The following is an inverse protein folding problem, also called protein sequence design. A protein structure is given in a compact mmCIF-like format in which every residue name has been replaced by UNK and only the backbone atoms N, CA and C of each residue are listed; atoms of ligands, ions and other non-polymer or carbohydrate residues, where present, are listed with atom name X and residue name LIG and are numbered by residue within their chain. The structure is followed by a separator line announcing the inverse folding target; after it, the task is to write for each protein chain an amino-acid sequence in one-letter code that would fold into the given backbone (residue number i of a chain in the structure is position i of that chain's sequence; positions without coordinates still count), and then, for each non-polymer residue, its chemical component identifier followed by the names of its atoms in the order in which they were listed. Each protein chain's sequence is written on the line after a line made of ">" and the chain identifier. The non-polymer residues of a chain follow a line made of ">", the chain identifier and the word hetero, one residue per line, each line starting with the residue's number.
data_IF_786970200397
#
_entry.id   IF_786970200397
#
_cell.length_a   1.000
_cell.length_b   1.000
_cell.length_c   1.000
_cell.angle_alpha   90.00
_cell.angle_beta   90.00
_cell.angle_gamma   90.00
#
_symmetry.space_group_name_H-M   'P 1'
#
loop_
_entity.id
_entity.type
_entity.pdbx_description
1 polymer ?
#
# COMPACT_ATOMS: atom_id res chain seq x y z
N UNK A 1 2.01 -10.96 -14.95
CA UNK A 1 1.86 -10.13 -13.84
C UNK A 1 1.75 -8.90 -14.73
N UNK A 2 0.96 -7.49 -14.05
CA UNK A 2 0.48 -6.85 -14.29
C UNK A 2 1.20 -6.43 -15.81
N UNK A 3 2.38 -5.81 -16.33
CA UNK A 3 3.35 -5.29 -17.81
C UNK A 3 2.89 -6.14 -18.59
N UNK A 4 2.43 -7.84 -18.02
CA UNK A 4 2.10 -8.22 -19.72
C UNK A 4 0.37 -7.89 -20.05
N UNK A 5 -0.42 -7.22 -19.29
CA UNK A 5 -1.89 -7.18 -19.95
C UNK A 5 -2.14 -5.60 -20.24
N UNK A 6 -1.22 -4.56 -20.37
CA UNK A 6 -0.84 -3.21 -20.69
C UNK A 6 -1.46 -2.57 -19.47
N UNK A 7 -1.69 -3.12 -18.47
CA UNK A 7 -1.48 -2.45 -16.93
C UNK A 7 -0.81 -1.46 -16.56
N UNK A 8 -1.44 -0.08 -16.26
CA UNK A 8 -0.67 1.07 -15.81
C UNK A 8 -0.28 1.08 -14.33
N UNK A 9 1.14 1.22 -13.82
CA UNK A 9 1.18 0.60 -12.98
C UNK A 9 1.10 1.95 -11.81
N UNK A 10 0.30 2.19 -11.22
CA UNK A 10 0.27 4.11 -10.28
C UNK A 10 0.56 3.95 -9.21
N UNK A 11 0.76 3.13 -8.61
CA UNK A 11 1.64 2.82 -7.12
C UNK A 11 2.14 1.57 -6.40
N UNK A 12 3.29 1.24 -5.77
CA UNK A 12 3.87 0.35 -5.48
C UNK A 12 4.38 0.73 -4.43
N UNK A 13 3.62 -0.34 -3.10
CA UNK A 13 4.38 -0.06 -1.58
C UNK A 13 5.03 -1.38 -1.44
N UNK A 14 6.30 -1.65 -0.31
CA UNK A 14 6.52 -2.94 -0.11
C UNK A 14 5.98 -2.76 1.70
N UNK A 15 5.45 -4.21 1.88
CA UNK A 15 5.10 -3.72 3.64
C UNK A 15 6.15 -4.87 4.36
N UNK A 16 7.12 -4.91 4.53
CA UNK A 16 8.01 -5.61 5.51
C UNK A 16 7.17 -6.22 6.08
N UNK A 17 7.29 -8.03 6.75
CA UNK A 17 6.47 -8.50 7.73
C UNK A 17 5.41 -8.14 8.20
N UNK A 18 4.11 -7.79 7.19
CA UNK A 18 3.28 -7.72 6.84
C UNK A 18 2.31 -7.95 8.16
N UNK A 19 2.20 -9.15 8.76
CA UNK A 19 1.56 -9.53 9.59
C UNK A 19 1.89 -8.82 10.99
N UNK A 20 3.05 -8.17 11.54
CA UNK A 20 3.69 -7.25 12.24
C UNK A 20 3.45 -5.94 12.47
N UNK A 21 2.95 -5.97 11.16
CA UNK A 21 2.51 -4.40 10.80
C UNK A 21 0.91 -4.12 10.48
N UNK A 22 0.36 -4.98 10.24
CA UNK A 22 -0.95 -5.27 10.43
C UNK A 22 -2.30 -5.94 10.98
N UNK A 23 -3.27 -4.90 11.93
CA UNK A 23 -4.39 -5.12 12.68
C UNK A 23 -5.73 -5.75 11.75
N UNK A 24 -5.89 -7.16 11.84
CA UNK A 24 -6.89 -7.78 10.90
C UNK A 24 -8.10 -7.55 11.60
N UNK A 25 -7.98 -7.30 12.58
CA UNK A 25 -9.53 -6.58 13.62
C UNK A 25 -9.88 -5.46 12.97
N UNK A 26 -9.15 -4.03 13.11
CA UNK A 26 -9.03 -2.98 12.64
C UNK A 26 -9.32 -2.13 10.92
N UNK A 27 -8.75 -3.55 10.40
CA UNK A 27 -8.27 -3.53 9.23
C UNK A 27 -7.37 -2.15 8.28
N UNK A 28 -6.30 -1.95 9.54
CA UNK A 28 -5.09 -0.99 9.67
C UNK A 28 -4.09 -1.20 9.84
N UNK A 29 -2.68 -0.54 8.96
CA UNK A 29 -1.19 -0.69 9.33
C UNK A 29 -1.41 -0.12 11.02
N UNK A 30 -0.67 -1.01 11.32
CA UNK A 30 -0.44 -0.31 13.02
C UNK A 30 1.35 0.30 13.26
N UNK A 31 1.65 0.61 11.90
CA UNK A 31 2.50 1.52 11.69
C UNK A 31 2.27 2.34 11.10
N UNK A 32 2.47 3.80 11.94
CA UNK A 32 2.25 5.23 10.96
C UNK A 32 3.04 5.76 9.99
N UNK A 33 4.53 5.31 10.07
CA UNK A 33 5.30 5.39 9.03
C UNK A 33 4.37 4.35 7.31
N UNK A 34 4.13 3.30 7.73
CA UNK A 34 3.73 2.78 6.52
C UNK A 34 2.43 3.26 6.28
N UNK A 35 1.29 3.31 7.13
CA UNK A 35 0.06 3.92 7.11
C UNK A 35 0.13 5.42 6.14
N UNK A 36 1.46 6.30 6.64
CA UNK A 36 1.51 7.65 5.94
C UNK A 36 1.64 7.21 4.28
N UNK A 37 2.46 5.97 4.02
CA UNK A 37 3.21 6.41 2.95
C UNK A 37 2.21 5.23 2.12
N UNK A 38 1.15 4.91 2.62
CA UNK A 38 0.18 4.12 1.75
C UNK A 38 -0.79 5.23 1.23
N UNK A 39 -0.93 6.54 2.41
CA UNK A 39 -2.24 7.03 1.95
C UNK A 39 -1.38 8.20 0.74
N UNK A 40 0.00 8.32 1.05
CA UNK A 40 0.43 9.01 0.04
C UNK A 40 0.02 8.74 -1.38
N UNK A 41 0.66 7.14 -1.41
CA UNK A 41 0.76 6.44 -2.58
C UNK A 41 -0.89 6.35 -3.61
N UNK A 42 -1.76 6.32 -2.37
CA UNK A 42 -3.07 6.63 -2.75
C UNK A 42 -3.13 8.07 -3.37
N UNK A 43 -3.16 8.22 -2.46
CA UNK A 43 -3.43 10.05 -3.01
C UNK A 43 -2.67 10.38 -4.29
N UNK A 44 -2.12 9.72 -4.86
CA UNK A 44 -1.24 9.83 -6.24
C UNK A 44 -2.20 9.33 -7.44
N UNK A 45 -2.60 8.52 -6.86
CA UNK A 45 -4.10 7.81 -7.80
C UNK A 45 -5.32 8.60 -8.32
N UNK A 46 -5.33 9.77 -6.99
CA UNK A 46 -6.93 10.27 -7.39
C UNK A 46 -6.10 11.56 -8.13
N UNK A 47 -5.57 11.95 -8.90
CA UNK A 47 -5.67 12.80 -9.82
C UNK A 47 -5.57 12.87 -11.27
#
# INVERSE_FOLDING_TARGET
>A
SAPHFGADLRGSLSIPRFNDNFDTTSGQLTNAELQAKLEATVATLLG
#
